data_IF_380485046367
#
_entry.id   IF_380485046367
#
_cell.length_a   1.000
_cell.length_b   1.000
_cell.length_c   1.000
_cell.angle_alpha   90.00
_cell.angle_beta   90.00
_cell.angle_gamma   90.00
#
_symmetry.space_group_name_H-M   'P 1'
#
loop_
_entity.id
_entity.type
_entity.pdbx_description
1 polymer ?
#
# COMPACT_ATOMS: atom_id res chain seq x y z
N UNK A 1 56.75 -16.80 -1.13
CA UNK A 1 55.71 -16.90 -0.13
C UNK A 1 54.44 -15.52 -0.47
N UNK A 2 54.53 -14.27 -1.05
CA UNK A 2 54.36 -13.02 -1.56
C UNK A 2 53.05 -13.17 -2.23
N UNK A 3 53.45 -14.03 -3.49
CA UNK A 3 52.96 -14.19 -4.68
C UNK A 3 51.72 -15.71 -4.26
N UNK A 4 51.95 -16.07 -3.52
CA UNK A 4 50.69 -17.60 -3.37
C UNK A 4 49.79 -16.39 -2.40
N UNK A 5 49.78 -15.84 -1.69
CA UNK A 5 48.72 -15.23 -1.09
C UNK A 5 47.94 -14.04 -1.96
N UNK A 6 48.51 -13.62 -2.88
CA UNK A 6 48.34 -13.04 -3.75
C UNK A 6 46.80 -13.36 -4.92
N UNK A 7 47.12 -14.65 -5.41
CA UNK A 7 46.55 -15.56 -5.95
C UNK A 7 45.30 -16.36 -5.34
N UNK A 8 45.64 -16.46 -3.79
CA UNK A 8 44.46 -17.01 -3.02
C UNK A 8 43.14 -16.13 -2.94
N UNK A 9 43.63 -14.61 -2.50
CA UNK A 9 42.89 -13.17 -2.81
C UNK A 9 41.90 -13.15 -3.90
N UNK A 10 42.81 -13.21 -5.29
CA UNK A 10 41.92 -13.04 -6.75
C UNK A 10 41.21 -14.06 -6.87
N UNK A 11 41.38 -15.59 -6.31
CA UNK A 11 40.80 -16.63 -6.32
C UNK A 11 39.39 -16.21 -5.67
N UNK A 12 39.77 -15.69 -3.98
CA UNK A 12 38.46 -15.31 -3.45
C UNK A 12 37.35 -14.40 -3.92
N UNK A 13 37.88 -13.64 -4.40
CA UNK A 13 37.20 -12.60 -5.09
C UNK A 13 36.64 -12.74 -6.56
N UNK A 14 36.80 -13.56 -7.58
CA UNK A 14 35.98 -14.46 -8.34
C UNK A 14 35.05 -15.42 -7.75
N UNK A 15 35.08 -15.67 -6.43
CA UNK A 15 33.99 -16.37 -5.80
C UNK A 15 32.93 -15.57 -5.26
N UNK A 16 33.15 -14.49 -5.18
CA UNK A 16 32.09 -13.78 -4.48
C UNK A 16 31.09 -13.40 -6.26
N UNK A 17 32.08 -13.26 -7.15
CA UNK A 17 31.26 -12.47 -8.82
C UNK A 17 30.57 -13.66 -9.27
N UNK A 18 30.55 -15.12 -8.59
CA UNK A 18 30.27 -16.61 -9.68
C UNK A 18 28.89 -16.63 -8.59
N UNK A 19 28.97 -15.99 -7.84
CA UNK A 19 27.33 -16.48 -7.00
C UNK A 19 26.06 -16.19 -8.25
N UNK A 20 25.68 -16.54 -8.68
CA UNK A 20 24.43 -16.22 -9.08
C UNK A 20 23.44 -15.49 -8.26
N UNK A 21 23.24 -13.97 -8.23
CA UNK A 21 21.89 -13.61 -8.25
C UNK A 21 20.69 -14.33 -8.31
N UNK A 22 19.80 -15.21 -6.90
CA UNK A 22 18.77 -15.42 -7.49
C UNK A 22 17.63 -14.78 -7.40
N UNK A 23 17.77 -15.01 -9.20
CA UNK A 23 16.57 -14.35 -9.03
C UNK A 23 14.86 -15.20 -8.92
N UNK A 24 14.80 -14.62 -7.75
CA UNK A 24 13.69 -14.63 -7.33
C UNK A 24 12.78 -13.90 -8.53
N UNK A 25 11.52 -15.12 -8.85
CA UNK A 25 10.79 -14.40 -9.54
C UNK A 25 10.18 -12.95 -9.39
N UNK A 26 9.86 -12.06 -10.40
CA UNK A 26 9.20 -10.73 -10.26
C UNK A 26 8.81 -11.17 -9.32
N UNK A 27 8.55 -9.77 -8.31
CA UNK A 27 8.36 -9.01 -7.05
C UNK A 27 6.16 -9.36 -7.72
N UNK A 28 5.50 -10.27 -6.76
CA UNK A 28 3.86 -10.07 -7.17
C UNK A 28 3.67 -8.97 -5.82
N UNK A 29 2.86 -7.54 -6.21
CA UNK A 29 2.31 -7.39 -5.25
C UNK A 29 1.10 -7.99 -4.55
N UNK A 30 0.83 -7.96 -3.22
CA UNK A 30 -0.14 -8.73 -2.13
C UNK A 30 -1.61 -8.62 -2.51
N UNK A 31 -1.86 -7.13 -3.61
CA UNK A 31 -3.18 -7.19 -3.82
C UNK A 31 -3.49 -8.09 -4.96
N UNK A 32 -2.54 -8.31 -5.76
CA UNK A 32 -2.68 -9.79 -6.90
C UNK A 32 -3.08 -11.29 -5.91
N UNK A 33 -2.76 -11.33 -5.02
CA UNK A 33 -3.43 -12.65 -3.94
C UNK A 33 -4.39 -12.35 -3.65
N UNK A 34 -5.53 -11.99 -4.72
CA UNK A 34 -6.74 -12.27 -4.81
C UNK A 34 -7.63 -13.46 -3.52
N UNK A 35 -7.58 -15.00 -3.86
CA UNK A 35 -7.61 -15.81 -3.66
C UNK A 35 -7.10 -15.79 -2.04
N UNK A 36 -5.92 -15.00 -1.22
CA UNK A 36 -5.84 -15.08 0.45
C UNK A 36 -6.80 -14.36 0.78
N UNK A 37 -7.21 -13.09 0.60
CA UNK A 37 -7.91 -12.21 0.92
C UNK A 37 -9.29 -11.56 0.95
N UNK A 38 -9.93 -12.20 -0.27
CA UNK A 38 -11.39 -11.87 -0.64
C UNK A 38 -12.45 -12.45 0.29
N UNK A 39 -12.19 -13.85 0.86
CA UNK A 39 -13.12 -14.95 1.70
C UNK A 39 -13.08 -13.78 2.87
N UNK A 40 -11.79 -13.27 3.38
CA UNK A 40 -12.27 -12.59 4.70
C UNK A 40 -12.76 -11.48 4.43
N UNK A 41 -12.86 -10.56 3.05
CA UNK A 41 -13.92 -9.59 3.41
C UNK A 41 -15.42 -9.46 2.69
N UNK A 42 -15.60 -10.90 2.50
CA UNK A 42 -16.44 -11.43 2.04
C UNK A 42 -17.98 -10.93 3.83
N UNK A 43 -18.49 -10.45 3.01
CA UNK A 43 -20.00 -9.48 4.36
C UNK A 43 -19.29 -9.11 5.45
N UNK A 44 -18.32 -8.18 5.21
CA UNK A 44 -17.90 -6.92 5.91
C UNK A 44 -17.89 -5.77 4.88
N UNK A 45 -18.03 -4.40 6.16
CA UNK A 45 -18.18 -3.21 5.16
C UNK A 45 -16.76 -2.58 5.30
N UNK A 46 -16.06 -2.98 4.53
CA UNK A 46 -14.41 -2.46 4.06
C UNK A 46 -14.47 -1.22 3.84
N UNK A 47 -13.29 -0.26 4.68
CA UNK A 47 -12.62 1.10 4.20
C UNK A 47 -11.50 0.71 3.31
N UNK A 48 -11.01 1.18 2.73
CA UNK A 48 -9.75 0.79 1.80
C UNK A 48 -8.88 2.16 2.32
N UNK A 49 -7.31 1.73 2.35
CA UNK A 49 -6.49 3.00 2.69
C UNK A 49 -5.54 2.80 1.42
N UNK A 50 -5.56 3.57 0.49
CA UNK A 50 -4.98 3.72 -1.03
C UNK A 50 -4.65 4.75 -1.81
N UNK A 51 -3.61 4.45 -2.81
CA UNK A 51 -3.62 5.47 -3.70
C UNK A 51 -3.57 5.54 -5.23
N UNK A 52 -3.48 6.08 -6.12
CA UNK A 52 -3.15 6.14 -7.28
C UNK A 52 -2.26 4.51 -8.02
N UNK A 53 -1.26 3.83 -7.29
CA UNK A 53 -0.67 3.10 -7.38
C UNK A 53 -1.47 1.57 -7.03
N UNK A 54 -2.52 1.32 -6.43
CA UNK A 54 -3.01 0.60 -5.94
C UNK A 54 -3.74 -0.07 -7.13
N UNK A 55 -3.28 -1.29 -7.69
CA UNK A 55 -3.63 -1.93 -8.67
C UNK A 55 -3.74 -3.24 -8.41
N UNK A 56 -4.87 -3.92 -9.19
CA UNK A 56 -4.46 -5.52 -9.60
C UNK A 56 -4.79 -5.80 -10.78
N UNK A 57 -3.52 -5.65 -11.37
CA UNK A 57 -2.94 -5.68 -12.72
C UNK A 57 -3.33 -4.53 -13.16
N UNK A 58 -3.91 -4.23 -14.23
CA UNK A 58 -4.79 -3.10 -14.82
C UNK A 58 -5.64 -2.30 -13.93
N UNK A 59 -6.50 -2.84 -12.91
CA UNK A 59 -7.77 -2.21 -12.16
C UNK A 59 -7.46 -1.76 -11.13
N UNK A 60 -7.83 -1.01 -10.63
CA UNK A 60 -7.66 -0.20 -9.46
C UNK A 60 -8.53 -1.21 -8.18
N UNK A 61 -7.72 -1.33 -7.04
CA UNK A 61 -8.10 -2.48 -6.30
C UNK A 61 -9.69 -2.21 -5.96
N UNK A 62 -9.57 -0.39 -5.54
CA UNK A 62 -11.54 -0.40 -5.11
C UNK A 62 -12.52 -0.70 -5.94
N UNK A 63 -12.03 -0.74 -7.18
CA UNK A 63 -13.16 -1.18 -8.46
C UNK A 63 -12.83 -2.62 -8.60
N UNK A 64 -12.07 -3.34 -8.28
CA UNK A 64 -11.65 -4.51 -8.20
C UNK A 64 -12.44 -5.84 -7.12
N UNK A 65 -12.46 -4.28 -5.99
CA UNK A 65 -13.41 -5.67 -4.77
C UNK A 65 -14.82 -5.19 -5.11
N UNK A 66 -15.29 -3.89 -5.85
CA UNK A 66 -16.96 -3.59 -5.41
C UNK A 66 -17.09 -4.70 -7.21
N UNK A 67 -16.45 -4.64 -8.11
CA UNK A 67 -16.55 -5.75 -9.12
C UNK A 67 -17.41 -7.11 -8.82
N UNK A 68 -16.47 -7.45 -7.50
CA UNK A 68 -16.24 -8.90 -6.89
C UNK A 68 -17.22 -8.71 -5.53
N UNK A 69 -18.38 -7.81 -5.55
CA UNK A 69 -19.78 -7.84 -4.60
C UNK A 69 -18.82 -7.61 -3.32
N UNK A 70 -17.94 -7.16 -2.75
CA UNK A 70 -17.22 -6.73 -1.82
C UNK A 70 -17.67 -5.30 -1.36
N UNK A 71 -17.94 -5.05 -0.01
CA UNK A 71 -18.63 -4.41 0.41
C UNK A 71 -18.18 -2.84 0.57
N UNK A 72 -17.39 -2.28 -0.25
CA UNK A 72 -16.54 -1.03 0.02
C UNK A 72 -17.27 -0.19 0.50
N UNK A 73 -17.00 0.96 1.51
CA UNK A 73 -18.03 1.83 2.07
C UNK A 73 -16.94 2.79 2.07
N UNK A 74 -15.93 2.99 2.29
CA UNK A 74 -15.15 4.71 1.88
C UNK A 74 -13.85 4.37 1.74
N UNK A 75 -13.32 5.51 1.02
CA UNK A 75 -11.87 5.41 0.66
C UNK A 75 -11.21 6.45 1.62
N UNK A 76 -9.97 5.79 2.30
CA UNK A 76 -8.80 6.94 2.86
C UNK A 76 -7.92 7.11 1.90
N UNK A 77 -7.46 8.62 1.64
CA UNK A 77 -6.45 9.06 0.47
C UNK A 77 -5.15 9.47 1.71
N UNK A 78 -4.12 9.64 1.61
CA UNK A 78 -3.23 9.60 1.76
C UNK A 78 -2.55 10.68 1.06
N UNK A 79 -1.39 11.26 1.43
CA UNK A 79 -1.03 12.33 0.44
C UNK A 79 -0.89 11.95 -1.20
N UNK A 80 -1.17 12.85 -2.19
CA UNK A 80 -1.38 12.43 -3.70
C UNK A 80 -3.31 12.41 -3.57
N UNK A 81 -3.20 11.72 -2.90
CA UNK A 81 -5.21 11.71 -3.33
C UNK A 81 -5.27 9.67 -3.85
N UNK A 82 -6.72 9.81 -4.10
CA UNK A 82 -7.21 8.42 -4.04
C UNK A 82 -6.78 8.35 -6.00
N UNK A 83 -6.70 8.69 -6.73
CA UNK A 83 -6.46 8.63 -8.18
C UNK A 83 -5.51 9.58 -8.81
N UNK A 84 -4.19 10.00 -8.22
CA UNK A 84 -2.89 10.71 -8.29
C UNK A 84 -3.32 12.48 -9.01
N UNK A 85 -4.23 12.95 -8.79
CA UNK A 85 -4.87 14.01 -9.47
C UNK A 85 -4.63 15.13 -8.48
N UNK A 86 -3.74 15.05 -6.96
CA UNK A 86 -3.36 16.37 -6.59
C UNK A 86 -1.59 15.88 -6.66
N UNK A 87 -0.77 17.42 -6.99
CA UNK A 87 0.71 17.57 -6.48
C UNK A 87 0.86 17.46 -5.63
N UNK A 88 2.46 16.85 -5.11
CA UNK A 88 2.94 17.05 -3.77
C UNK A 88 2.57 17.81 -3.49
N UNK A 89 2.32 17.93 -1.83
CA UNK A 89 1.57 19.15 -0.84
C UNK A 89 0.64 19.39 -1.12
N UNK A 90 -0.03 19.21 -2.01
CA UNK A 90 -1.71 19.80 -2.45
C UNK A 90 -2.63 19.34 -1.53
N UNK A 91 -3.39 20.37 -0.61
CA UNK A 91 -4.52 20.02 0.29
C UNK A 91 -5.45 19.33 -0.75
N UNK A 92 -5.59 17.76 -0.22
CA UNK A 92 -6.58 17.15 -0.61
C UNK A 92 -7.44 16.95 0.34
N UNK A 93 -8.95 17.50 -0.04
CA UNK A 93 -10.27 17.77 0.94
C UNK A 93 -10.69 16.49 0.57
N UNK A 94 -12.06 16.15 1.33
CA UNK A 94 -12.70 15.04 1.46
C UNK A 94 -13.79 15.66 0.41
N UNK A 95 -14.03 14.33 -0.79
CA UNK A 95 -14.76 13.96 -2.04
C UNK A 95 -15.27 13.06 -1.99
N UNK A 96 -15.93 12.84 -3.29
CA UNK A 96 -16.71 11.77 -3.31
C UNK A 96 -16.09 11.21 -5.22
N UNK A 97 -15.79 9.87 -4.84
CA UNK A 97 -15.08 9.21 -6.27
C UNK A 97 -16.48 9.42 -7.46
N UNK A 98 -15.91 9.93 -8.48
CA UNK A 98 -17.07 10.35 -9.53
C UNK A 98 -17.46 8.86 -9.89
N UNK A 99 -16.17 7.40 -10.07
CA UNK A 99 -16.73 6.50 -10.86
C UNK A 99 -17.31 5.51 -9.77
N UNK A 100 -16.81 5.91 -8.98
CA UNK A 100 -17.22 4.82 -7.54
C UNK A 100 -18.57 5.13 -7.10
N UNK A 101 -18.65 6.44 -6.72
CA UNK A 101 -19.72 7.14 -5.93
C UNK A 101 -19.35 6.85 -4.47
N UNK A 102 -18.09 6.57 -4.04
CA UNK A 102 -17.43 6.37 -2.83
C UNK A 102 -16.84 7.67 -2.04
N UNK A 103 -17.31 8.09 -0.42
CA UNK A 103 -16.48 9.15 0.07
C UNK A 103 -15.20 8.70 0.37
N UNK A 104 -14.08 9.99 -0.40
CA UNK A 104 -13.15 10.15 0.37
C UNK A 104 -12.80 10.80 1.26
N UNK A 105 -12.42 10.28 2.18
CA UNK A 105 -11.80 10.81 3.60
C UNK A 105 -9.97 11.45 3.38
N UNK A 106 -9.51 12.57 3.31
CA UNK A 106 -8.08 13.11 3.45
C UNK A 106 -7.58 12.27 4.63
N UNK A 107 -6.44 11.87 4.42
CA UNK A 107 -5.51 11.56 5.38
C UNK A 107 -4.27 11.99 5.14
N UNK A 108 -4.14 13.71 5.11
CA UNK A 108 -3.31 14.79 4.66
C UNK A 108 -3.62 16.15 5.49
N UNK A 109 -2.47 16.37 5.59
CA UNK A 109 -2.44 17.63 6.26
C UNK A 109 -2.83 18.14 7.92
N UNK A 110 -3.71 18.11 8.36
CA UNK A 110 -3.82 18.23 9.50
C UNK A 110 -5.00 17.20 10.29
N UNK A 111 -5.46 16.41 9.23
CA UNK A 111 -6.33 15.13 9.49
C UNK A 111 -5.58 14.07 8.90
N UNK A 112 -4.18 13.23 10.08
CA UNK A 112 -3.80 12.32 9.35
C UNK A 112 -4.16 10.75 10.08
N UNK A 113 -4.79 11.16 10.92
CA UNK A 113 -5.37 9.48 11.42
C UNK A 113 -6.68 9.67 11.55
N UNK A 114 -7.46 8.52 11.11
CA UNK A 114 -8.38 8.48 11.15
C UNK A 114 -9.40 8.74 12.14
N UNK A 115 -10.78 9.35 12.43
CA UNK A 115 -11.21 9.42 13.63
C UNK A 115 -12.25 8.27 13.40
N UNK A 116 -12.88 8.63 14.97
CA UNK A 116 -14.28 7.32 15.26
C UNK A 116 -15.25 7.66 14.54
N UNK A 117 -15.65 8.73 14.26
CA UNK A 117 -17.07 9.06 13.08
C UNK A 117 -16.45 7.90 11.77
N UNK A 118 -14.89 8.84 11.21
CA UNK A 118 -14.72 8.25 9.94
C UNK A 118 -14.51 6.42 10.03
N UNK A 119 -14.19 5.48 11.06
CA UNK A 119 -14.34 4.43 10.99
C UNK A 119 -15.50 4.14 11.26
N UNK A 120 -16.77 4.70 11.29
CA UNK A 120 -17.97 4.54 11.82
C UNK A 120 -18.79 3.35 10.73
N UNK A 121 -19.55 2.11 10.95
CA UNK A 121 -19.98 1.18 10.09
C UNK A 121 -18.91 0.71 9.35
N UNK A 122 -17.34 0.65 9.61
CA UNK A 122 -16.17 -0.20 9.06
C UNK A 122 -15.94 -1.41 9.54
N UNK A 123 -16.08 -2.12 9.18
CA UNK A 123 -15.78 -3.82 9.74
C UNK A 123 -14.32 -4.21 9.86
N UNK A 124 -13.63 -4.02 8.65
CA UNK A 124 -12.16 -3.77 8.22
C UNK A 124 -11.92 -2.45 7.14
N UNK A 125 -10.23 -2.45 7.74
CA UNK A 125 -9.73 -1.37 6.88
C UNK A 125 -8.41 -2.19 6.32
N UNK A 126 -8.27 -1.90 4.80
CA UNK A 126 -7.65 -2.69 3.73
C UNK A 126 -6.70 -1.62 3.34
N UNK A 127 -5.08 -1.94 3.59
CA UNK A 127 -4.36 -1.10 3.86
C UNK A 127 -3.30 -1.43 2.60
N UNK A 128 -3.30 -0.75 0.98
CA UNK A 128 -2.85 -1.07 -0.04
C UNK A 128 -2.00 -0.16 -0.40
N UNK A 129 -0.92 0.78 0.03
CA UNK A 129 0.02 1.40 -0.53
C UNK A 129 1.61 0.80 -0.08
N UNK A 130 2.44 1.09 -1.54
CA UNK A 130 3.64 0.66 -1.10
C UNK A 130 4.74 1.63 -0.94
N UNK A 131 5.37 1.63 0.91
CA UNK A 131 6.25 2.28 0.78
C UNK A 131 7.67 1.75 0.19
N UNK A 132 8.66 3.31 -0.52
CA UNK A 132 9.51 3.19 -0.61
C UNK A 132 10.82 3.25 -0.07
N UNK A 133 10.76 3.16 1.03
CA UNK A 133 11.79 3.23 1.91
C UNK A 133 12.82 4.23 1.70
N UNK A 134 12.30 5.75 1.77
CA UNK A 134 12.73 7.05 2.42
C UNK A 134 12.00 7.59 3.37
N UNK A 135 13.16 7.88 4.06
CA UNK A 135 12.69 8.51 5.42
C UNK A 135 11.14 9.74 5.38
N UNK A 136 11.79 10.52 4.29
CA UNK A 136 10.79 11.92 3.59
C UNK A 136 9.23 11.12 3.36
N UNK A 137 9.12 9.94 2.83
CA UNK A 137 7.83 9.35 2.43
C UNK A 137 7.02 9.20 3.73
N UNK A 138 5.49 9.65 3.93
CA UNK A 138 4.90 9.48 4.93
C UNK A 138 3.99 8.15 5.05
N UNK A 139 3.91 7.05 4.16
CA UNK A 139 3.21 5.97 4.29
C UNK A 139 2.99 5.24 5.15
N UNK A 140 4.54 4.78 5.65
CA UNK A 140 4.43 4.27 7.01
C UNK A 140 3.85 4.93 8.20
N UNK A 141 3.91 6.64 8.35
CA UNK A 141 3.12 6.98 9.29
C UNK A 141 1.94 7.17 9.15
N UNK A 142 1.22 7.19 7.95
CA UNK A 142 -0.13 6.75 7.96
C UNK A 142 -0.93 5.11 7.98
N UNK A 143 -0.32 4.30 7.41
CA UNK A 143 -0.32 3.03 8.10
C UNK A 143 -0.14 3.15 9.35
N UNK A 144 0.48 3.53 10.24
CA UNK A 144 1.02 3.48 11.89
C UNK A 144 -0.64 4.58 12.58
N UNK A 145 -0.90 5.19 11.90
CA UNK A 145 -2.49 6.54 12.19
C UNK A 145 -3.48 5.22 12.06
N UNK A 146 -3.58 4.36 10.95
CA UNK A 146 -4.32 3.60 10.82
C UNK A 146 -4.68 2.31 11.61
N UNK A 147 -3.63 2.09 11.84
CA UNK A 147 -3.48 0.88 12.91
C UNK A 147 -4.06 1.22 14.52
N UNK A 148 -3.14 2.41 14.58
CA UNK A 148 -3.64 2.83 16.18
C UNK A 148 -4.97 3.56 16.08
N UNK A 149 -5.64 4.08 14.95
CA UNK A 149 -7.06 4.30 14.90
C UNK A 149 -8.04 2.98 14.89
N UNK A 150 -7.58 2.15 14.29
CA UNK A 150 -8.70 0.66 14.61
C UNK A 150 -8.34 0.09 15.56
N UNK A 151 -7.28 0.11 16.85
CA UNK A 151 -7.11 -0.67 17.71
C UNK A 151 -7.87 0.40 18.68
N UNK A 152 -8.05 1.58 18.92
CA UNK A 152 -8.76 2.64 19.73
C UNK A 152 -10.72 2.04 19.49
N UNK A 153 -10.97 1.88 18.30
CA UNK A 153 -12.28 1.72 18.13
C UNK A 153 -12.75 0.73 17.58
#
# INVERSE_FOLDING_TARGET
MLMVRFYKLILLLFIFYSLPAQQTGNPMPGAYSTRSYFSLLKNKKVALVVNHTSFIIKTHLADSLLASGIQVTKIFAPEHGFRGSADAGTHVDDSIDQKTGLPIISLYGTHKKPTQEDLKNVDMVVFDIQDVGVRFYTYSSTLHYVMEACAEN
#
